data_IF_215025516444
#
_entry.id   IF_215025516444
#
_cell.length_a   1.000
_cell.length_b   1.000
_cell.length_c   1.000
_cell.angle_alpha   90.00
_cell.angle_beta   90.00
_cell.angle_gamma   90.00
#
_symmetry.space_group_name_H-M   'P 1'
#
loop_
_entity.id
_entity.type
_entity.pdbx_description
1 polymer ?
#
# COMPACT_ATOMS: atom_id res chain seq x y z
N UNK A 1 13.77 6.51 48.13
CA UNK A 1 12.45 6.30 47.41
C UNK A 1 12.46 6.20 45.82
N UNK A 2 11.98 5.14 44.94
CA UNK A 2 12.51 5.33 43.51
C UNK A 2 11.18 5.30 43.30
N UNK A 3 11.35 6.46 42.23
CA UNK A 3 10.02 6.60 41.54
C UNK A 3 9.75 5.39 40.18
N UNK A 4 8.94 4.74 40.18
CA UNK A 4 8.64 3.56 39.13
C UNK A 4 7.60 4.96 38.14
N UNK A 5 8.15 4.96 37.16
CA UNK A 5 7.82 5.55 36.06
C UNK A 5 6.74 4.47 35.45
N UNK A 6 5.39 4.52 35.29
CA UNK A 6 4.51 3.35 34.77
C UNK A 6 4.84 4.31 33.19
N UNK A 7 5.63 3.26 32.63
CA UNK A 7 4.92 3.58 30.91
C UNK A 7 3.81 3.23 30.56
N UNK A 8 3.15 3.99 29.83
CA UNK A 8 1.75 4.13 29.24
C UNK A 8 1.29 2.78 28.49
N UNK A 9 0.57 1.52 29.17
CA UNK A 9 0.46 0.52 28.28
C UNK A 9 -0.23 0.85 27.60
N UNK A 10 -0.25 0.85 26.19
CA UNK A 10 -0.87 1.02 25.19
C UNK A 10 -2.04 -0.03 24.84
N UNK A 11 -3.42 0.66 25.45
CA UNK A 11 -4.92 -0.29 24.96
C UNK A 11 -5.22 -0.80 24.25
N UNK A 12 -5.44 -2.32 23.91
CA UNK A 12 -6.09 -3.00 22.96
C UNK A 12 -6.54 -2.06 22.06
N UNK A 13 -7.60 -1.24 22.44
CA UNK A 13 -8.59 -0.11 21.37
C UNK A 13 -7.29 0.60 20.41
N UNK A 14 -6.09 1.14 20.83
CA UNK A 14 -4.98 2.04 19.99
C UNK A 14 -4.38 0.66 19.31
N UNK A 15 -4.45 -0.36 19.51
CA UNK A 15 -3.97 -0.94 18.43
C UNK A 15 -4.39 -1.78 17.09
N UNK A 16 -5.73 -1.94 16.98
CA UNK A 16 -7.12 -2.30 16.61
C UNK A 16 -7.40 -1.10 15.70
N UNK A 17 -7.54 0.24 16.45
CA UNK A 17 -7.42 1.36 15.71
C UNK A 17 -6.13 1.99 14.50
N UNK A 18 -4.99 1.45 14.85
CA UNK A 18 -4.06 1.61 13.81
C UNK A 18 -4.14 0.96 13.29
N UNK A 19 -4.36 -0.35 13.23
CA UNK A 19 -4.64 -1.61 12.25
C UNK A 19 -5.34 -1.09 11.06
N UNK A 20 -6.45 -0.30 11.58
CA UNK A 20 -7.71 -0.42 10.89
C UNK A 20 -7.02 0.77 9.52
N UNK A 21 -6.40 1.90 10.29
CA UNK A 21 -6.41 3.42 9.86
C UNK A 21 -4.96 2.61 8.69
N UNK A 22 -4.19 1.65 9.40
CA UNK A 22 -3.29 1.08 8.07
C UNK A 22 -3.96 0.58 6.75
N UNK A 23 -4.71 -0.23 7.74
CA UNK A 23 -5.69 -1.34 6.28
C UNK A 23 -6.63 -0.11 5.60
N UNK A 24 -6.94 0.74 5.91
CA UNK A 24 -7.71 2.14 5.05
C UNK A 24 -6.81 2.72 3.97
N UNK A 25 -5.44 2.96 4.86
CA UNK A 25 -4.84 3.69 4.04
C UNK A 25 -4.27 2.78 2.76
N UNK A 26 -3.44 1.69 2.72
CA UNK A 26 -3.32 0.52 1.97
C UNK A 26 -4.53 0.24 1.09
N UNK A 27 -5.63 0.50 1.31
CA UNK A 27 -6.96 0.35 0.08
C UNK A 27 -7.04 1.73 -0.53
N UNK A 28 -6.99 2.80 -0.10
CA UNK A 28 -6.87 4.08 -0.58
C UNK A 28 -5.82 4.13 -1.78
N UNK A 29 -4.59 3.85 -1.71
CA UNK A 29 -3.67 3.49 -2.50
C UNK A 29 -3.77 2.33 -3.37
N UNK A 30 -4.62 1.45 -3.10
CA UNK A 30 -4.76 0.31 -3.64
C UNK A 30 -5.81 0.73 -5.21
N UNK A 31 -6.41 1.48 -4.63
CA UNK A 31 -7.73 2.24 -5.03
C UNK A 31 -7.22 3.27 -6.59
N UNK A 32 -6.37 4.24 -5.75
CA UNK A 32 -5.12 5.11 -6.80
C UNK A 32 -4.77 4.14 -7.62
N UNK A 33 -3.87 3.61 -7.31
CA UNK A 33 -2.71 2.67 -8.20
C UNK A 33 -3.87 2.04 -8.90
N UNK A 34 -5.08 0.88 -8.69
CA UNK A 34 -5.96 1.02 -10.29
C UNK A 34 -6.44 2.05 -10.98
N UNK A 35 -6.54 3.32 -10.46
CA UNK A 35 -7.21 4.03 -11.86
C UNK A 35 -6.01 4.93 -11.93
N UNK A 36 -4.72 4.95 -12.10
CA UNK A 36 -3.60 5.31 -13.04
C UNK A 36 -3.65 3.90 -13.86
N UNK A 37 -3.64 2.86 -13.67
CA UNK A 37 -3.95 1.57 -14.69
C UNK A 37 -4.69 1.99 -15.65
N UNK A 38 -6.25 2.40 -15.31
CA UNK A 38 -6.69 2.68 -16.32
C UNK A 38 -6.37 4.22 -17.10
N UNK A 39 -5.65 4.65 -16.69
CA UNK A 39 -5.36 6.14 -16.97
C UNK A 39 -4.37 5.69 -18.51
N UNK A 40 -3.23 5.02 -17.92
CA UNK A 40 -2.42 4.43 -18.73
C UNK A 40 -2.83 3.47 -19.59
N UNK A 41 -3.94 2.64 -19.63
CA UNK A 41 -4.74 1.85 -20.54
C UNK A 41 -5.27 2.80 -21.36
N UNK A 42 -5.73 3.51 -21.29
CA UNK A 42 -6.37 4.63 -22.25
C UNK A 42 -5.76 5.56 -22.86
N UNK A 43 -4.93 5.92 -22.09
CA UNK A 43 -3.30 6.73 -22.65
C UNK A 43 -2.91 5.38 -23.93
N UNK A 44 -2.31 4.60 -23.61
CA UNK A 44 -1.86 3.79 -24.70
C UNK A 44 -3.02 3.29 -26.02
N UNK A 45 -3.72 3.09 -26.05
CA UNK A 45 -5.07 2.98 -26.96
C UNK A 45 -4.59 3.96 -28.18
N UNK A 46 -4.53 5.35 -27.65
CA UNK A 46 -4.44 6.83 -28.58
C UNK A 46 -3.03 6.93 -28.44
N UNK A 47 -2.02 6.48 -28.26
CA UNK A 47 -0.49 6.73 -28.66
C UNK A 47 0.14 6.02 -29.75
N UNK A 48 0.31 6.26 -31.03
CA UNK A 48 1.53 5.41 -31.75
C UNK A 48 2.68 5.82 -32.06
N UNK A 49 3.29 6.87 -31.01
CA UNK A 49 4.74 6.59 -31.26
C UNK A 49 5.11 5.31 -30.23
N UNK A 50 5.85 4.51 -31.00
CA UNK A 50 6.27 3.34 -30.48
C UNK A 50 7.17 3.54 -29.13
N UNK A 51 8.35 4.60 -28.92
CA UNK A 51 9.62 4.92 -28.17
C UNK A 51 7.75 5.07 -26.70
N UNK A 52 6.74 5.76 -27.12
CA UNK A 52 6.03 6.45 -25.97
C UNK A 52 5.50 5.03 -25.66
N UNK A 53 4.69 3.99 -26.18
CA UNK A 53 4.46 2.76 -26.37
C UNK A 53 5.26 2.14 -25.56
N UNK A 54 6.22 1.97 -25.64
CA UNK A 54 7.09 0.79 -24.52
C UNK A 54 7.20 2.11 -23.20
N UNK A 55 7.59 3.12 -23.33
CA UNK A 55 7.65 3.84 -21.83
C UNK A 55 6.38 3.70 -20.96
N UNK A 56 4.71 3.95 -21.51
CA UNK A 56 3.43 3.58 -21.28
C UNK A 56 3.39 1.99 -20.80
N UNK A 57 3.75 1.06 -21.40
CA UNK A 57 4.03 -0.05 -21.07
C UNK A 57 5.03 -0.59 -19.66
N UNK A 58 5.96 0.01 -20.25
CA UNK A 58 6.43 -0.04 -18.39
C UNK A 58 6.38 0.52 -17.27
N UNK A 59 5.60 1.60 -17.66
CA UNK A 59 4.73 2.14 -16.27
C UNK A 59 3.75 1.53 -15.69
N UNK A 60 2.77 1.05 -16.46
CA UNK A 60 2.23 -0.04 -16.78
C UNK A 60 2.10 -1.33 -15.90
N UNK A 61 3.58 -1.78 -16.30
CA UNK A 61 3.89 -3.05 -15.58
C UNK A 61 4.49 -2.83 -14.06
N UNK A 62 5.00 -1.34 -13.84
CA UNK A 62 5.46 -1.59 -12.18
C UNK A 62 4.12 -0.87 -11.69
N UNK A 63 2.60 -0.55 -12.49
CA UNK A 63 1.75 -0.21 -11.55
C UNK A 63 1.28 -1.80 -11.44
N UNK A 64 0.79 -2.33 -12.38
CA UNK A 64 0.29 -3.81 -12.05
C UNK A 64 0.87 -4.52 -11.35
N UNK A 65 2.25 -4.62 -11.12
CA UNK A 65 3.22 -5.51 -9.81
C UNK A 65 2.85 -4.50 -8.68
N UNK A 66 2.92 -3.37 -8.69
CA UNK A 66 2.50 -2.63 -7.21
C UNK A 66 1.09 -2.55 -6.70
N UNK A 67 0.21 -2.86 -7.99
CA UNK A 67 -1.05 -3.54 -7.14
C UNK A 67 -1.10 -4.97 -6.60
N UNK A 68 -0.48 -5.49 -7.08
CA UNK A 68 -0.30 -6.93 -6.48
C UNK A 68 -0.01 -6.89 -5.33
N UNK A 69 1.52 -6.81 -4.49
CA UNK A 69 1.73 -6.25 -3.88
C UNK A 69 1.36 -5.90 -2.46
N UNK A 70 0.41 -4.52 -3.11
CA UNK A 70 -0.55 -4.00 -2.54
C UNK A 70 -2.10 -5.07 -2.20
N UNK A 71 -2.42 -5.69 -2.95
CA UNK A 71 -3.66 -6.61 -2.63
C UNK A 71 -3.33 -8.24 -1.80
N UNK A 72 -1.65 -8.42 -1.84
CA UNK A 72 -1.25 -9.41 -0.86
C UNK A 72 -1.01 -8.92 0.43
N UNK A 73 -0.56 -7.79 0.88
CA UNK A 73 -0.53 -7.30 1.89
C UNK A 73 -1.49 -6.88 2.81
N UNK A 74 -2.67 -6.44 1.96
CA UNK A 74 -4.31 -6.39 2.80
C UNK A 74 -4.73 -7.97 3.13
N UNK A 75 -4.46 -9.13 2.28
CA UNK A 75 -4.80 -10.01 2.46
C UNK A 75 -4.10 -11.03 3.80
N UNK A 76 -2.57 -10.68 3.90
CA UNK A 76 -1.92 -11.16 4.54
C UNK A 76 -2.52 -10.54 5.96
N UNK A 77 -2.65 -9.02 5.95
CA UNK A 77 -2.67 -8.01 7.14
C UNK A 77 -3.91 -8.50 7.77
N UNK A 78 -5.43 -9.27 6.85
CA UNK A 78 -6.43 -9.62 7.60
C UNK A 78 -6.25 -10.93 8.38
N UNK A 79 -5.78 -11.61 7.21
CA UNK A 79 -5.43 -13.49 8.12
C UNK A 79 -4.71 -13.03 9.04
N UNK A 80 -3.94 -12.42 9.44
CA UNK A 80 -3.63 -11.92 10.64
C UNK A 80 -4.20 -11.48 11.53
N UNK A 81 -5.56 -10.54 11.36
CA UNK A 81 -6.55 -10.36 12.40
C UNK A 81 -6.87 -11.30 12.53
N UNK A 82 -7.28 -12.62 12.14
CA UNK A 82 -8.18 -13.66 12.26
C UNK A 82 -7.24 -14.66 13.23
N UNK A 83 -6.09 -14.96 12.82
CA UNK A 83 -4.97 -15.26 13.93
C UNK A 83 -4.51 -14.29 14.97
N UNK A 84 -5.12 -13.73 15.40
CA UNK A 84 -5.28 -12.76 16.41
C UNK A 84 -3.74 -12.43 16.69
N UNK A 85 -2.86 -12.07 15.38
CA UNK A 85 -1.09 -11.37 15.41
C UNK A 85 -1.71 -10.39 14.82
N UNK A 86 -2.30 -9.24 15.43
CA UNK A 86 -2.42 -7.93 14.57
C UNK A 86 -1.36 -7.17 14.32
N UNK A 87 -0.45 -7.31 15.45
CA UNK A 87 0.87 -6.28 15.66
C UNK A 87 1.72 -7.01 13.89
N UNK A 88 1.88 -8.24 13.77
CA UNK A 88 2.78 -8.55 13.16
C UNK A 88 1.68 -8.12 11.60
N UNK A 89 0.58 -8.26 11.56
CA UNK A 89 -0.41 -7.23 10.39
C UNK A 89 -0.14 -5.78 10.42
N UNK A 90 0.17 -4.79 11.31
CA UNK A 90 0.40 -3.48 11.55
C UNK A 90 2.40 -3.46 11.05
N UNK A 91 2.59 -4.39 11.30
CA UNK A 91 4.39 -4.04 11.11
C UNK A 91 4.50 -4.34 9.40
N UNK A 92 3.92 -5.63 8.78
CA UNK A 92 3.51 -5.27 7.53
C UNK A 92 3.33 -4.21 6.55
N UNK A 93 2.19 -4.13 7.07
CA UNK A 93 1.38 -2.91 6.44
C UNK A 93 1.99 -1.26 6.11
N UNK A 94 2.56 -1.44 7.46
CA UNK A 94 3.45 -0.29 7.65
C UNK A 94 4.64 -0.16 6.62
N UNK A 95 5.73 -1.28 6.52
CA UNK A 95 6.29 -1.28 5.29
C UNK A 95 6.05 -1.43 4.06
N UNK A 96 4.74 -2.20 4.00
CA UNK A 96 4.25 -2.26 2.63
C UNK A 96 3.93 -0.81 2.24
N UNK A 97 2.79 -0.21 3.33
CA UNK A 97 2.64 1.42 3.05
C UNK A 97 3.72 2.46 2.31
N UNK A 98 4.96 2.20 3.01
CA UNK A 98 6.24 3.29 2.89
C UNK A 98 6.57 2.77 1.70
N UNK A 99 6.93 1.17 1.28
CA UNK A 99 7.48 0.95 -0.03
C UNK A 99 6.58 1.63 -0.86
N UNK A 100 5.20 1.10 -0.93
CA UNK A 100 4.19 1.49 -2.15
C UNK A 100 3.81 3.10 -2.13
N UNK A 101 4.05 3.68 -1.04
CA UNK A 101 3.89 5.02 -1.61
C UNK A 101 5.43 5.70 -2.64
N UNK A 102 6.16 5.32 -1.53
CA UNK A 102 7.49 5.71 -2.99
C UNK A 102 7.78 5.47 -3.93
N UNK A 103 7.17 4.41 -4.31
CA UNK A 103 6.86 3.37 -5.95
C UNK A 103 5.99 4.33 -6.10
N UNK A 104 4.73 4.37 -6.08
CA UNK A 104 3.27 5.13 -6.51
C UNK A 104 3.91 6.93 -7.46
N UNK A 105 4.80 7.60 -5.94
CA UNK A 105 5.30 8.92 -6.17
C UNK A 105 6.12 9.08 -7.04
N UNK A 106 7.25 7.80 -7.79
CA UNK A 106 8.24 7.73 -8.48
C UNK A 106 7.55 7.39 -10.21
N UNK A 107 6.48 6.67 -10.24
CA UNK A 107 5.78 6.71 -11.66
C UNK A 107 4.93 7.55 -11.80
N UNK A 108 4.10 7.97 -10.62
CA UNK A 108 3.52 9.84 -10.80
C UNK A 108 4.32 10.92 -11.21
N UNK A 109 5.65 10.67 -11.57
CA UNK A 109 6.53 12.17 -11.63
C UNK A 109 6.90 12.40 -13.23
N UNK A 110 6.47 11.36 -13.95
CA UNK A 110 6.37 11.81 -15.37
C UNK A 110 5.13 12.41 -15.98
#
# INVERSE_FOLDING_TARGET
MSTIILEPRKTSNSLLERYYNLLHQAKELLVSCKSEIRRYKRLLRHTKDPDAISKIQEQLDALEDLKWFLQDAIKYARLCRWHSCIEKGIQHLEKTLKTSRNSFRKLNRL
#
